data_IF_366905032493
#
_entry.id   IF_366905032493
#
_cell.length_a   1.000
_cell.length_b   1.000
_cell.length_c   1.000
_cell.angle_alpha   90.00
_cell.angle_beta   90.00
_cell.angle_gamma   90.00
#
_symmetry.space_group_name_H-M   'P 1'
#
loop_
_entity.id
_entity.type
_entity.pdbx_description
1 polymer ?
#
# COMPACT_ATOMS: atom_id res chain seq x y z
N UNK A 1 -2.50 13.39 3.99
CA UNK A 1 -2.42 12.48 2.85
C UNK A 1 -1.14 11.76 3.57
N UNK A 2 -1.47 10.20 4.13
CA UNK A 2 -0.55 9.40 4.23
C UNK A 2 -0.02 8.32 3.17
N UNK A 3 1.14 8.37 3.25
CA UNK A 3 1.97 7.67 2.07
C UNK A 3 2.81 5.99 2.52
N UNK A 4 2.23 5.01 2.08
CA UNK A 4 2.42 4.07 2.17
C UNK A 4 3.67 3.53 0.88
N UNK A 5 4.90 3.29 1.22
CA UNK A 5 5.91 3.04 -0.05
C UNK A 5 6.16 1.80 0.14
N UNK A 6 6.12 0.77 -0.98
CA UNK A 6 6.09 -1.08 -1.43
C UNK A 6 7.71 -1.26 -0.83
N UNK A 7 8.49 -0.22 -0.89
CA UNK A 7 10.10 -0.77 -0.99
C UNK A 7 9.98 -1.00 0.84
N UNK A 8 9.35 -0.21 1.80
CA UNK A 8 9.68 -1.00 3.22
C UNK A 8 9.10 -1.95 3.20
N UNK A 9 8.54 -3.15 2.09
CA UNK A 9 7.83 -4.40 2.47
C UNK A 9 9.18 -5.42 1.45
N UNK A 10 10.36 -4.84 0.54
CA UNK A 10 11.30 -5.66 0.13
C UNK A 10 12.13 -6.48 1.41
N UNK A 11 13.02 -7.14 0.86
CA UNK A 11 13.79 -8.32 1.79
C UNK A 11 15.01 -8.58 0.96
N UNK A 12 16.11 -8.27 0.96
CA UNK A 12 17.31 -8.14 0.06
C UNK A 12 17.18 -7.42 -1.33
N UNK A 13 16.12 -6.50 -1.27
CA UNK A 13 16.32 -5.83 -2.62
C UNK A 13 15.10 -6.22 -3.58
N UNK A 14 14.87 -7.13 -3.25
CA UNK A 14 13.45 -8.37 -3.76
C UNK A 14 11.92 -8.06 -2.77
N UNK A 15 11.03 -8.22 -3.58
CA UNK A 15 9.28 -8.52 -2.80
C UNK A 15 9.53 -10.14 -2.57
N UNK A 16 9.63 -10.63 -1.61
CA UNK A 16 9.07 -12.34 -1.21
C UNK A 16 7.99 -12.04 -0.99
N UNK A 17 6.95 -12.25 -1.47
CA UNK A 17 5.77 -12.85 -1.28
C UNK A 17 5.19 -13.61 0.34
N UNK A 18 6.10 -14.35 0.67
CA UNK A 18 5.73 -15.37 2.61
C UNK A 18 6.52 -13.96 3.08
N UNK A 19 7.19 -13.19 2.43
CA UNK A 19 8.10 -11.85 3.71
C UNK A 19 6.77 -10.86 3.83
N UNK A 20 6.67 -10.46 2.61
CA UNK A 20 5.78 -9.62 2.22
C UNK A 20 3.85 -9.25 3.04
N UNK A 21 3.67 -10.84 3.08
CA UNK A 21 2.36 -11.31 3.74
C UNK A 21 2.53 -11.53 5.23
N UNK A 22 3.89 -11.47 5.62
CA UNK A 22 4.14 -11.13 7.24
C UNK A 22 4.17 -10.17 7.52
N UNK A 23 4.71 -9.36 6.97
CA UNK A 23 5.35 -7.99 6.99
C UNK A 23 3.46 -7.23 7.00
N UNK A 24 2.68 -7.17 5.92
CA UNK A 24 1.60 -6.79 5.69
C UNK A 24 0.68 -7.17 7.23
N UNK A 25 0.82 -8.36 7.70
CA UNK A 25 -0.26 -9.11 8.69
C UNK A 25 0.51 -8.43 10.12
N UNK A 26 1.55 -7.80 10.38
CA UNK A 26 1.92 -7.39 11.35
C UNK A 26 1.84 -5.67 11.94
N UNK A 27 1.14 -5.13 10.06
CA UNK A 27 0.88 -3.36 10.53
C UNK A 27 -0.71 -3.63 10.94
N UNK A 28 -0.70 -2.92 12.14
CA UNK A 28 -2.08 -2.39 12.52
C UNK A 28 -3.07 -0.98 11.72
N UNK A 29 -3.57 -2.03 10.81
CA UNK A 29 -4.28 -1.09 9.69
C UNK A 29 -5.14 0.19 10.34
N UNK A 30 -5.76 -0.11 11.24
CA UNK A 30 -6.77 0.48 12.01
C UNK A 30 -6.19 2.05 11.85
N UNK A 31 -4.73 2.56 12.39
CA UNK A 31 -4.46 3.56 12.55
C UNK A 31 -4.52 4.57 10.98
N UNK A 32 -5.34 3.97 9.87
CA UNK A 32 -5.71 4.61 8.47
C UNK A 32 -6.94 4.87 8.33
N UNK A 33 -8.00 4.75 9.86
CA UNK A 33 -9.37 4.74 10.01
C UNK A 33 -9.32 6.16 9.23
N UNK A 34 -10.45 6.53 8.57
CA UNK A 34 -10.72 7.67 8.14
C UNK A 34 -9.71 8.51 7.47
N UNK A 35 -8.46 8.19 7.14
CA UNK A 35 -7.61 8.64 6.39
C UNK A 35 -7.56 8.84 4.79
N UNK A 36 -6.70 9.40 3.89
CA UNK A 36 -6.83 9.44 2.81
C UNK A 36 -5.10 8.99 2.53
N UNK A 37 -4.97 7.95 1.98
CA UNK A 37 -3.93 6.91 1.66
C UNK A 37 -3.69 6.68 0.29
N UNK A 38 -2.05 7.59 0.12
CA UNK A 38 -1.25 7.19 -1.18
C UNK A 38 -0.61 5.70 -1.33
N UNK A 39 -0.35 5.08 -1.82
CA UNK A 39 0.29 3.25 -1.83
C UNK A 39 1.55 4.14 -3.26
N UNK A 40 2.87 4.25 -2.77
CA UNK A 40 3.88 4.93 -3.90
C UNK A 40 4.20 3.85 -4.18
N UNK A 41 4.66 3.15 -5.18
CA UNK A 41 4.93 2.32 -6.32
C UNK A 41 6.03 2.66 -7.01
N UNK A 42 7.07 3.64 -6.75
CA UNK A 42 7.84 3.91 -7.33
C UNK A 42 9.36 3.29 -6.60
N UNK A 43 9.66 2.25 -6.94
CA UNK A 43 10.76 1.53 -6.67
C UNK A 43 12.09 1.43 -7.24
N UNK A 44 13.35 1.12 -6.95
CA UNK A 44 14.15 0.47 -7.70
C UNK A 44 13.85 -0.91 -8.40
N UNK A 45 12.74 -1.51 -8.18
CA UNK A 45 12.59 -2.92 -8.37
C UNK A 45 11.27 -3.36 -9.02
N UNK A 46 11.05 -4.35 -9.96
CA UNK A 46 9.80 -4.40 -9.92
C UNK A 46 9.09 -4.94 -8.95
N UNK A 47 7.65 -4.28 -8.70
CA UNK A 47 6.79 -4.56 -7.91
C UNK A 47 5.55 -5.11 -8.28
N UNK A 48 5.48 -6.74 -8.17
CA UNK A 48 3.96 -7.11 -8.83
C UNK A 48 2.72 -6.27 -8.04
N UNK A 49 1.85 -6.57 -9.38
CA UNK A 49 0.18 -6.24 -8.87
C UNK A 49 0.12 -6.94 -7.97
N UNK A 50 0.02 -8.16 -7.07
CA UNK A 50 -0.78 -8.26 -6.28
C UNK A 50 -0.25 -7.80 -4.96
N UNK A 51 0.79 -7.18 -4.94
CA UNK A 51 1.14 -6.61 -3.89
C UNK A 51 0.42 -5.30 -3.53
N UNK A 52 0.25 -4.58 -4.72
CA UNK A 52 -0.84 -3.39 -4.04
C UNK A 52 -2.22 -3.74 -4.00
N UNK A 53 -2.80 -5.24 -4.73
CA UNK A 53 -3.94 -5.72 -4.54
C UNK A 53 -4.48 -5.85 -2.68
N UNK A 54 -2.97 -6.45 -2.19
CA UNK A 54 -3.40 -6.70 -0.50
C UNK A 54 -3.12 -5.68 -0.23
N UNK A 55 -2.24 -4.72 -0.37
CA UNK A 55 -2.56 -3.63 1.06
C UNK A 55 -3.82 -3.28 0.73
N UNK A 56 -4.13 -2.82 -0.93
CA UNK A 56 -5.31 -1.83 -1.02
C UNK A 56 -6.81 -2.57 -0.36
N UNK A 57 -6.85 -4.47 -0.30
CA UNK A 57 -7.54 -4.58 0.53
C UNK A 57 -7.47 -4.36 1.90
N UNK A 58 -6.46 -4.66 2.99
CA UNK A 58 -6.38 -4.65 4.23
C UNK A 58 -6.51 -2.57 4.24
N UNK A 59 -6.02 -1.81 3.57
CA UNK A 59 -6.56 -0.33 3.77
C UNK A 59 -8.24 -0.12 3.68
N UNK A 60 -9.03 -0.84 2.65
CA UNK A 60 -9.84 -0.51 2.05
C UNK A 60 -11.37 -0.61 3.43
N UNK A 61 -10.66 -1.60 4.39
CA UNK A 61 -11.42 -1.70 5.50
C UNK A 61 -11.46 -0.45 6.29
N UNK A 62 -10.69 0.15 6.49
CA UNK A 62 -10.00 1.13 7.04
C UNK A 62 -10.31 3.05 6.98
N UNK A 63 -9.77 2.94 5.57
CA UNK A 63 -9.07 4.41 5.23
C UNK A 63 -10.97 5.23 4.48
N UNK A 64 -10.78 6.18 4.23
CA UNK A 64 -11.40 7.38 3.52
C UNK A 64 -11.52 7.21 2.10
N UNK A 65 -10.12 7.03 1.22
CA UNK A 65 -9.52 7.18 -0.39
C UNK A 65 -8.17 6.38 -0.06
N UNK A 66 -8.50 5.42 -1.14
CA UNK A 66 -7.02 4.84 -1.51
C UNK A 66 -6.27 5.72 -2.77
N UNK A 67 -5.26 6.12 -3.16
CA UNK A 67 -4.58 6.50 -4.27
C UNK A 67 -3.44 5.80 -4.85
N UNK A 68 -3.28 5.71 -5.67
CA UNK A 68 -2.17 4.79 -6.28
C UNK A 68 -1.01 5.61 -7.38
N UNK A 69 0.11 5.88 -7.26
CA UNK A 69 1.36 6.43 -8.41
C UNK A 69 1.96 7.46 -7.56
N UNK A 70 2.08 8.65 -7.69
CA UNK A 70 3.03 9.89 -7.35
C UNK A 70 2.18 10.97 -6.68
N UNK A 71 2.43 11.17 -5.71
CA UNK A 71 1.97 12.82 -5.03
C UNK A 71 1.45 13.81 -6.20
N UNK A 72 1.90 14.05 -7.40
CA UNK A 72 1.54 15.21 -8.02
C UNK A 72 0.79 14.40 -9.40
N UNK A 73 0.64 13.49 -9.52
CA UNK A 73 -0.31 12.05 -10.39
C UNK A 73 -1.01 10.84 -9.66
N UNK A 74 -1.13 11.52 -8.54
CA UNK A 74 -2.01 10.29 -7.72
C UNK A 74 -3.43 9.57 -8.39
N UNK A 75 -3.80 8.54 -8.86
CA UNK A 75 -4.99 8.33 -9.08
C UNK A 75 -5.62 7.65 -8.19
N UNK A 76 -6.65 8.21 -7.68
CA UNK A 76 -7.96 7.69 -7.17
C UNK A 76 -8.50 6.26 -7.47
N UNK A 77 -8.07 5.29 -6.63
CA UNK A 77 -8.88 3.86 -6.90
C UNK A 77 -9.59 3.27 -5.92
N UNK A 78 -9.83 3.95 -4.88
CA UNK A 78 -10.94 3.21 -3.58
C UNK A 78 -11.39 4.72 -3.39
N UNK A 79 -12.64 4.58 -2.82
CA UNK A 79 -13.47 5.35 -2.03
C UNK A 79 -14.31 4.63 -1.23
N UNK A 80 -14.28 5.02 0.24
CA UNK A 80 -15.21 3.98 1.31
C UNK A 80 -16.66 5.33 1.15
N UNK A 81 -17.90 4.65 0.72
CA UNK A 81 -18.92 5.37 0.98
C UNK A 81 -19.52 5.91 2.42
#
# INVERSE_FOLDING_TARGET
METIYLNDFLDDGILREKIFRKKVSNIDWSQYSDKRVLIKGCSEVPIPTWAYLIITAELAQFVKRIYFGELRSAVKIFIKE
#
